data_IF_464768982113
#
_entry.id   IF_464768982113
#
_cell.length_a   1.000
_cell.length_b   1.000
_cell.length_c   1.000
_cell.angle_alpha   90.00
_cell.angle_beta   90.00
_cell.angle_gamma   90.00
#
_symmetry.space_group_name_H-M   'P 1'
#
loop_
_entity.id
_entity.type
_entity.pdbx_description
1 polymer ?
#
# COMPACT_ATOMS: atom_id res chain seq x y z
N UNK A 1 33.18 8.58 8.33
CA UNK A 1 32.97 7.26 8.50
C UNK A 1 31.66 7.21 9.26
N UNK A 2 31.73 8.37 10.43
CA UNK A 2 30.42 8.77 11.35
C UNK A 2 29.43 9.34 10.88
N UNK A 3 29.66 10.23 9.55
CA UNK A 3 28.29 10.84 8.98
C UNK A 3 27.13 10.23 8.30
N UNK A 4 28.11 8.76 7.88
CA UNK A 4 26.57 7.68 7.19
C UNK A 4 25.80 7.46 8.16
N UNK A 5 26.19 6.80 9.57
CA UNK A 5 25.32 6.32 10.74
C UNK A 5 24.45 7.41 11.08
N UNK A 6 24.75 8.92 10.97
CA UNK A 6 23.58 9.66 11.48
C UNK A 6 22.76 10.28 10.66
N UNK A 7 22.84 9.25 9.04
CA UNK A 7 21.78 10.05 8.40
C UNK A 7 20.74 8.71 8.09
N UNK A 8 20.76 7.68 9.39
CA UNK A 8 20.18 7.04 9.65
C UNK A 8 19.21 6.85 10.88
N UNK A 9 19.69 8.05 11.84
CA UNK A 9 19.25 7.88 13.15
C UNK A 9 18.55 8.77 13.79
N UNK A 10 17.80 9.82 12.89
CA UNK A 10 17.60 10.95 13.61
C UNK A 10 16.17 11.96 12.85
N UNK A 11 15.90 11.35 12.15
CA UNK A 11 14.29 11.58 10.98
C UNK A 11 14.12 11.01 9.75
N UNK A 12 14.67 9.87 10.06
CA UNK A 12 13.67 8.63 9.19
C UNK A 12 13.21 7.41 10.26
N UNK A 13 13.26 7.62 10.91
CA UNK A 13 12.50 6.77 11.80
C UNK A 13 11.17 6.40 11.18
N UNK A 14 10.87 7.22 10.11
CA UNK A 14 9.53 7.17 8.79
C UNK A 14 9.65 7.27 8.02
N UNK A 15 11.03 7.25 7.18
CA UNK A 15 10.82 6.71 5.43
C UNK A 15 11.26 5.66 5.30
N UNK A 16 10.96 4.98 5.82
CA UNK A 16 10.08 3.50 5.12
C UNK A 16 8.65 4.66 4.48
N UNK A 17 9.17 5.01 3.70
CA UNK A 17 8.23 5.46 2.85
C UNK A 17 7.88 3.95 2.30
N UNK A 18 6.94 3.53 2.42
CA UNK A 18 6.25 2.61 1.78
C UNK A 18 5.62 3.09 0.70
N UNK A 19 6.73 3.66 -0.37
CA UNK A 19 5.42 3.62 -1.64
C UNK A 19 5.10 2.45 -2.07
N UNK A 20 4.32 2.36 -1.16
CA UNK A 20 3.12 0.74 -1.39
C UNK A 20 2.53 1.28 -2.65
N UNK A 21 3.38 1.13 -4.03
CA UNK A 21 2.43 1.65 -5.27
C UNK A 21 1.49 0.28 -5.61
N UNK A 22 0.56 0.46 -4.87
CA UNK A 22 -0.46 -0.19 -4.25
C UNK A 22 -0.86 0.22 -6.74
N UNK A 23 -0.24 -0.49 -7.32
CA UNK A 23 -1.03 -0.69 -8.28
C UNK A 23 -2.69 -1.53 -8.69
N UNK A 24 -3.58 -0.53 -8.69
CA UNK A 24 -5.02 -1.24 -8.17
C UNK A 24 -4.65 -1.98 -9.59
N UNK A 25 -4.12 -2.86 -9.42
CA UNK A 25 -4.95 -4.43 -10.25
C UNK A 25 -6.07 -4.70 -9.54
N UNK A 26 -7.43 -3.53 -10.61
CA UNK A 26 -8.47 -3.36 -10.38
C UNK A 26 -9.21 -4.85 -11.39
N UNK A 27 -9.13 -6.13 -10.72
CA UNK A 27 -9.32 -7.49 -10.93
C UNK A 27 -11.19 -7.07 -11.03
N UNK A 28 -11.34 -6.90 -12.52
CA UNK A 28 -12.99 -6.74 -12.47
C UNK A 28 -14.14 -5.96 -11.54
N UNK A 29 -14.25 -4.89 -12.09
CA UNK A 29 -15.48 -4.18 -11.10
C UNK A 29 -16.57 -5.23 -11.57
N UNK A 30 -17.25 -6.12 -10.70
CA UNK A 30 -18.07 -6.51 -10.94
C UNK A 30 -19.13 -5.39 -10.60
N UNK A 31 -19.87 -4.88 -11.66
CA UNK A 31 -21.05 -4.21 -11.65
C UNK A 31 -22.11 -5.05 -12.24
N UNK A 32 -22.95 -5.10 -10.68
CA UNK A 32 -24.22 -5.26 -11.20
C UNK A 32 -24.97 -4.98 -12.16
N UNK A 33 -25.03 -4.69 -13.30
CA UNK A 33 -25.38 -3.99 -14.60
C UNK A 33 -27.16 -4.69 -14.10
N UNK A 34 -27.80 -3.69 -13.64
CA UNK A 34 -29.84 -3.80 -13.62
C UNK A 34 -29.12 -3.71 -15.48
N UNK A 35 -30.36 -4.31 -16.08
CA UNK A 35 -30.17 -4.07 -17.43
C UNK A 35 -31.69 -3.21 -17.10
N UNK A 36 -31.52 -2.46 -18.23
CA UNK A 36 -32.72 -1.12 -19.23
C UNK A 36 -32.97 -0.02 -18.17
N UNK A 37 -32.66 0.94 -18.99
CA UNK A 37 -33.51 2.32 -18.78
C UNK A 37 -32.29 3.16 -18.05
N UNK A 38 -31.93 4.51 -19.15
CA UNK A 38 -30.96 5.86 -18.99
C UNK A 38 -31.26 6.50 -17.54
N UNK A 39 -30.61 6.10 -16.42
CA UNK A 39 -30.18 5.84 -15.08
C UNK A 39 -28.99 6.69 -14.97
N UNK A 40 -28.64 7.49 -15.21
CA UNK A 40 -27.27 8.40 -15.11
C UNK A 40 -27.04 8.44 -13.93
N UNK A 41 -27.73 8.43 -12.63
CA UNK A 41 -28.16 8.95 -11.39
C UNK A 41 -28.06 7.49 -10.34
N UNK A 42 -27.68 7.65 -9.77
CA UNK A 42 -27.89 6.28 -8.65
C UNK A 42 -26.58 6.17 -7.90
N UNK A 43 -27.31 5.21 -6.83
CA UNK A 43 -25.95 4.58 -5.63
C UNK A 43 -24.92 3.34 -6.22
N UNK A 44 -23.73 3.31 -6.18
CA UNK A 44 -22.95 1.70 -6.30
C UNK A 44 -22.28 1.35 -5.03
N UNK A 45 -22.22 0.59 -5.00
CA UNK A 45 -21.15 0.15 -4.12
C UNK A 45 -20.15 -1.09 -4.72
N UNK A 46 -19.14 -1.75 -4.73
CA UNK A 46 -18.43 -2.23 -4.64
C UNK A 46 -17.13 -2.91 -4.03
N UNK A 47 -16.40 -3.78 -4.48
CA UNK A 47 -15.32 -4.17 -3.82
C UNK A 47 -13.99 -4.68 -4.51
N UNK A 48 -13.22 -4.26 -3.66
CA UNK A 48 -11.96 -3.75 -4.27
C UNK A 48 -10.69 -5.25 -3.70
N UNK A 49 -10.08 -5.64 -4.65
CA UNK A 49 -9.00 -6.47 -3.87
C UNK A 49 -7.43 -6.18 -4.45
N UNK A 50 -6.58 -6.44 -4.00
CA UNK A 50 -5.19 -6.58 -4.75
C UNK A 50 -3.97 -6.92 -3.93
N UNK A 51 -2.75 -6.96 -4.65
CA UNK A 51 -1.86 -7.45 -4.05
C UNK A 51 -1.18 -5.72 -3.53
N UNK A 52 -0.42 -5.80 -2.30
CA UNK A 52 0.37 -4.53 -1.85
C UNK A 52 1.95 -4.51 -2.19
N UNK A 53 2.74 -3.92 -2.77
CA UNK A 53 4.19 -4.65 -2.93
C UNK A 53 4.60 -3.09 -1.76
N UNK A 54 5.72 -3.50 -1.48
CA UNK A 54 6.78 -2.97 -0.45
C UNK A 54 7.98 -2.81 -0.79
N UNK A 55 8.70 -1.80 -0.92
CA UNK A 55 10.24 -1.16 -1.03
C UNK A 55 10.81 -0.32 -0.03
N UNK A 56 11.57 -1.17 0.67
CA UNK A 56 12.39 -0.23 2.02
C UNK A 56 13.87 -1.35 1.89
N UNK A 57 14.00 -1.02 3.07
CA UNK A 57 15.26 -2.05 3.57
C UNK A 57 14.59 -3.47 3.77
N UNK A 58 13.39 -3.40 4.22
CA UNK A 58 12.64 -4.57 3.77
C UNK A 58 12.09 -4.62 2.24
N UNK A 59 12.31 -5.59 1.41
CA UNK A 59 10.87 -5.30 0.31
C UNK A 59 10.24 -6.62 -0.15
N UNK A 60 9.43 -6.33 -0.65
CA UNK A 60 8.61 -7.62 -1.54
C UNK A 60 9.33 -8.74 -2.16
N UNK A 61 10.16 -8.29 -2.62
CA UNK A 61 11.07 -9.33 -3.72
C UNK A 61 12.17 -9.02 -3.22
N UNK A 62 12.88 -9.32 -1.48
CA UNK A 62 13.79 -9.37 -0.89
C UNK A 62 14.67 -10.44 -0.76
N UNK A 63 15.42 -11.44 -0.10
CA UNK A 63 16.15 -12.27 -0.18
C UNK A 63 15.45 -13.33 -0.21
N UNK A 64 14.38 -13.61 1.09
CA UNK A 64 13.02 -14.23 0.60
C UNK A 64 12.43 -13.84 0.18
N UNK A 65 11.92 -14.67 -1.44
CA UNK A 65 10.68 -14.06 -2.21
C UNK A 65 9.61 -14.53 -1.74
N UNK A 66 9.19 -15.50 -0.58
CA UNK A 66 7.66 -16.18 -1.03
C UNK A 66 6.38 -15.26 -0.22
N UNK A 67 6.87 -13.99 -0.09
CA UNK A 67 5.99 -13.06 0.74
C UNK A 67 5.02 -12.25 -0.07
N UNK A 68 3.96 -12.63 -0.09
CA UNK A 68 2.93 -11.98 -1.38
C UNK A 68 1.82 -11.49 -0.34
N UNK A 69 2.09 -9.95 -0.55
CA UNK A 69 0.80 -9.39 0.47
C UNK A 69 -0.75 -9.42 0.00
N UNK A 70 -1.65 -9.12 0.74
CA UNK A 70 -3.15 -9.29 0.21
C UNK A 70 -3.57 -7.68 0.78
N UNK A 71 -4.70 -7.06 -0.12
CA UNK A 71 -5.56 -6.24 0.14
C UNK A 71 -6.96 -6.46 -0.07
N UNK A 72 -7.89 -5.64 0.49
CA UNK A 72 -9.26 -5.94 0.20
C UNK A 72 -9.68 -4.73 0.55
N UNK A 73 -10.90 -4.20 0.17
CA UNK A 73 -11.74 -3.21 -0.14
C UNK A 73 -12.91 -3.15 -0.13
N UNK A 74 -13.42 -2.02 0.05
CA UNK A 74 -14.68 -1.63 0.25
C UNK A 74 -15.33 -0.08 -0.72
N UNK A 75 -15.69 -0.13 -1.30
CA UNK A 75 -16.35 1.23 -2.08
C UNK A 75 -17.81 2.10 -2.20
N UNK A 76 -18.37 2.86 -1.92
CA UNK A 76 -19.67 3.05 -2.36
C UNK A 76 -19.47 4.65 -2.68
N UNK A 77 -20.58 4.88 -3.73
CA UNK A 77 -20.19 5.94 -4.14
C UNK A 77 -21.97 6.63 -4.75
N UNK A 78 -22.34 7.83 -5.47
CA UNK A 78 -23.48 7.93 -5.81
C UNK A 78 -22.61 9.10 -7.33
N UNK A 79 -23.58 8.19 -8.36
CA UNK A 79 -23.31 8.91 -9.49
C UNK A 79 -24.11 9.84 -9.69
N UNK A 80 -24.11 11.08 -10.22
CA UNK A 80 -24.57 12.51 -10.23
C UNK A 80 -25.00 12.66 -11.83
N UNK A 81 -24.35 12.09 -12.64
CA UNK A 81 -24.69 11.88 -14.28
C UNK A 81 -23.62 11.45 -14.73
N UNK A 82 -23.80 11.25 -16.30
CA UNK A 82 -22.55 10.46 -17.36
C UNK A 82 -21.32 10.90 -16.99
N UNK A 83 -20.94 11.87 -16.67
CA UNK A 83 -19.86 12.42 -16.34
C UNK A 83 -19.52 12.28 -15.39
N UNK A 84 -19.93 12.78 -13.76
CA UNK A 84 -19.80 13.18 -12.74
C UNK A 84 -20.00 11.21 -11.79
N UNK A 85 -19.61 11.26 -10.91
CA UNK A 85 -19.80 10.41 -9.50
C UNK A 85 -18.47 10.50 -8.37
N UNK A 86 -19.29 10.67 -7.46
CA UNK A 86 -18.31 10.46 -5.93
C UNK A 86 -18.06 9.40 -5.14
N UNK A 87 -16.84 9.29 -4.56
CA UNK A 87 -17.13 7.69 -4.13
C UNK A 87 -16.50 7.89 -2.97
N UNK A 88 -16.32 6.69 -2.08
CA UNK A 88 -15.95 6.93 -0.35
C UNK A 88 -15.19 5.36 -0.36
N UNK A 89 -13.63 5.32 0.05
CA UNK A 89 -13.86 3.90 -0.01
C UNK A 89 -12.77 3.53 1.22
N UNK A 90 -12.29 2.31 1.52
CA UNK A 90 -12.21 2.17 2.92
C UNK A 90 -11.17 0.59 2.47
N UNK A 91 -9.61 0.37 2.60
CA UNK A 91 -9.39 -0.67 2.17
C UNK A 91 -8.37 -0.96 3.30
N UNK A 92 -8.13 -2.30 3.41
CA UNK A 92 -7.55 -3.04 4.07
C UNK A 92 -6.26 -3.80 3.85
N UNK A 93 -5.11 -4.19 4.69
CA UNK A 93 -4.27 -4.61 3.99
C UNK A 93 -3.14 -5.54 4.39
N UNK A 94 -2.62 -6.51 4.37
CA UNK A 94 -1.28 -6.92 5.18
C UNK A 94 0.26 -7.29 4.02
N UNK A 95 1.24 -7.14 4.83
CA UNK A 95 2.49 -7.60 3.54
C UNK A 95 3.58 -8.14 4.67
N UNK A 96 4.16 -9.17 4.36
CA UNK A 96 4.99 -9.38 4.86
C UNK A 96 6.83 -9.07 3.74
N UNK A 97 7.63 -8.18 4.45
CA UNK A 97 8.90 -7.88 3.45
C UNK A 97 9.82 -8.58 4.06
N UNK A 98 10.62 -8.93 3.22
CA UNK A 98 12.05 -9.89 3.65
C UNK A 98 12.82 -8.66 3.34
N UNK A 99 14.02 -9.08 4.27
CA UNK A 99 15.31 -8.25 3.60
C UNK A 99 15.70 -7.97 2.45
N UNK A 100 16.44 -6.60 1.67
CA UNK A 100 16.49 -6.88 0.91
C UNK A 100 18.33 -7.68 0.75
N UNK A 101 18.72 -7.80 -0.36
CA UNK A 101 19.73 -8.71 -0.84
C UNK A 101 21.24 -7.95 -0.49
N UNK A 102 21.14 -6.39 -0.90
CA UNK A 102 22.04 -5.62 -0.25
C UNK A 102 22.13 -5.80 1.26
N UNK A 103 21.35 -5.56 2.25
CA UNK A 103 21.70 -5.43 3.32
C UNK A 103 22.48 -7.41 3.71
N UNK A 104 21.25 -8.09 3.64
CA UNK A 104 22.10 -9.52 3.52
C UNK A 104 23.58 -9.87 3.35
N UNK A 105 23.87 -9.63 2.25
CA UNK A 105 25.24 -9.49 1.97
C UNK A 105 26.10 -9.32 2.50
N UNK A 106 26.01 -7.78 2.62
CA UNK A 106 27.04 -7.33 4.49
C UNK A 106 26.70 -7.72 5.51
N UNK A 107 26.11 -8.75 5.83
CA UNK A 107 25.76 -9.67 7.06
C UNK A 107 25.61 -8.20 8.09
N UNK A 108 24.25 -7.18 7.96
CA UNK A 108 24.21 -6.78 9.23
C UNK A 108 22.98 -7.61 10.27
N UNK A 109 23.32 -7.03 11.04
CA UNK A 109 22.63 -6.88 12.65
C UNK A 109 21.59 -6.36 13.06
N UNK A 110 20.24 -6.27 13.53
CA UNK A 110 19.51 -5.46 14.28
C UNK A 110 19.49 -5.44 15.00
N UNK A 111 20.31 -5.00 16.22
CA UNK A 111 19.97 -4.48 17.65
C UNK A 111 18.54 -4.48 18.10
N UNK A 112 18.04 -4.62 19.33
CA UNK A 112 17.15 -4.16 20.40
C UNK A 112 16.90 -2.53 20.24
N UNK A 113 17.80 -2.22 20.24
CA UNK A 113 17.82 -1.04 20.57
C UNK A 113 17.31 -0.08 18.86
N UNK A 114 17.08 -1.15 17.91
CA UNK A 114 16.77 -0.39 16.27
C UNK A 114 17.90 0.48 15.43
N UNK A 115 19.18 -0.53 15.87
CA UNK A 115 20.42 0.26 15.39
C UNK A 115 21.12 -0.94 14.32
N UNK A 116 21.64 -0.79 13.35
CA UNK A 116 22.30 -1.68 12.45
C UNK A 116 23.56 -1.99 13.38
N UNK A 117 24.26 -3.07 12.89
CA UNK A 117 25.38 -3.38 13.15
C UNK A 117 26.30 -4.45 12.30
N UNK A 118 27.51 -4.24 11.84
CA UNK A 118 27.94 -5.36 11.15
C UNK A 118 28.48 -6.82 12.20
N UNK A 119 28.19 -7.18 13.22
CA UNK A 119 28.34 -8.25 13.79
C UNK A 119 27.28 -8.34 14.94
N UNK A 120 26.89 -9.51 15.46
CA UNK A 120 26.26 -9.51 16.58
C UNK A 120 27.02 -8.94 18.09
N UNK A 121 25.88 -8.30 18.68
CA UNK A 121 26.47 -7.45 19.55
C UNK A 121 26.33 -8.11 21.01
N UNK A 122 27.58 -8.31 21.92
CA UNK A 122 27.29 -8.61 22.70
C UNK A 122 26.90 -7.47 24.47
N UNK A 123 26.11 -8.59 24.98
CA UNK A 123 25.52 -7.41 25.91
C UNK A 123 24.01 -7.11 25.94
N UNK A 124 23.55 -7.53 24.45
CA UNK A 124 22.24 -6.71 24.21
C UNK A 124 21.96 -7.84 22.99
N UNK A 125 20.61 -8.06 22.89
CA UNK A 125 19.49 -8.86 21.81
C UNK A 125 19.56 -8.35 20.58
N UNK A 126 20.32 -8.90 19.41
CA UNK A 126 20.66 -8.80 18.21
C UNK A 126 20.12 -9.70 17.37
N UNK A 127 19.99 -9.83 16.32
CA UNK A 127 19.50 -10.48 15.06
C UNK A 127 20.10 -10.40 13.62
N UNK A 128 20.20 -11.46 13.49
CA UNK A 128 20.70 -11.53 11.79
C UNK A 128 20.01 -10.86 10.94
N UNK A 129 20.39 -10.29 10.00
CA UNK A 129 18.98 -9.38 9.15
C UNK A 129 18.50 -10.00 8.05
N UNK A 130 19.39 -11.13 7.81
CA UNK A 130 18.79 -12.31 7.24
C UNK A 130 17.51 -13.05 7.51
N UNK A 131 17.34 -13.26 9.34
CA UNK A 131 16.35 -14.12 9.67
C UNK A 131 15.54 -12.64 9.77
N UNK A 132 15.10 -11.62 9.23
CA UNK A 132 13.89 -10.63 9.70
C UNK A 132 13.13 -10.67 8.99
N UNK A 133 12.00 -10.40 9.05
CA UNK A 133 10.82 -9.90 8.13
C UNK A 133 10.50 -8.95 8.54
N UNK A 134 9.48 -8.14 7.76
CA UNK A 134 9.01 -6.90 8.24
C UNK A 134 7.59 -7.18 8.38
N UNK A 135 6.17 -7.29 8.86
CA UNK A 135 4.98 -7.49 8.79
C UNK A 135 4.25 -6.12 9.01
N UNK A 136 4.10 -5.97 8.00
CA UNK A 136 3.46 -4.54 7.20
C UNK A 136 1.89 -4.40 7.33
N UNK A 137 1.06 -3.37 8.17
CA UNK A 137 -0.13 -3.66 8.25
C UNK A 137 -0.78 -2.35 7.68
N UNK A 138 -1.59 -2.16 6.72
CA UNK A 138 -1.89 -0.96 6.46
C UNK A 138 -3.51 -0.92 5.96
N UNK A 139 -3.42 0.88 6.41
CA UNK A 139 -5.36 1.07 6.29
C UNK A 139 -5.95 2.25 4.81
N UNK A 140 -6.38 2.16 4.03
CA UNK A 140 -6.67 3.26 3.53
C UNK A 140 -8.10 3.62 3.42
N UNK A 141 -8.07 4.77 3.89
CA UNK A 141 -9.09 5.47 3.76
C UNK A 141 -9.78 6.77 3.00
N UNK A 142 -10.43 6.96 1.71
CA UNK A 142 -10.40 7.93 0.86
C UNK A 142 -11.24 8.46 0.46
N UNK A 143 -11.62 9.56 -0.37
CA UNK A 143 -12.33 9.70 -0.94
C UNK A 143 -12.12 10.36 -2.47
N UNK A 144 -12.83 10.06 -3.24
CA UNK A 144 -12.65 10.43 -5.11
C UNK A 144 -13.88 11.19 -5.92
N UNK A 145 -13.51 12.01 -6.58
CA UNK A 145 -14.73 12.49 -7.54
C UNK A 145 -14.10 11.82 -8.88
N UNK A 146 -14.91 11.14 -9.48
CA UNK A 146 -14.40 10.02 -10.94
C UNK A 146 -15.30 10.99 -11.76
N UNK A 147 -14.15 11.67 -13.05
CA UNK A 147 -14.42 12.67 -14.52
C UNK A 147 -14.84 11.28 -15.23
N UNK A 148 -15.47 11.05 -15.81
CA UNK A 148 -15.70 10.16 -17.01
C UNK A 148 -15.39 10.98 -18.70
N UNK A 149 -14.29 11.39 -18.79
CA UNK A 149 -13.78 11.97 -20.09
C UNK A 149 -14.90 11.63 -21.53
N UNK A 150 -15.10 10.51 -21.43
CA UNK A 150 -15.72 9.99 -22.65
C UNK A 150 -17.22 10.44 -22.45
N UNK A 151 -17.68 10.76 -21.44
CA UNK A 151 -19.27 11.26 -21.16
C UNK A 151 -19.17 12.63 -21.80
N UNK A 152 -17.90 13.51 -21.60
CA UNK A 152 -18.09 14.54 -22.07
C UNK A 152 -18.00 14.89 -23.79
N UNK A 153 -18.16 13.79 -24.30
CA UNK A 153 -17.89 13.91 -25.88
C UNK A 153 -19.60 13.02 -26.18
N UNK A 154 -20.31 13.83 -27.14
CA UNK A 154 -21.90 13.44 -27.07
C UNK A 154 -21.60 12.19 -28.07
N UNK A 155 -20.68 11.91 -28.92
CA UNK A 155 -20.77 11.00 -29.65
C UNK A 155 -20.37 9.44 -29.22
N UNK A 156 -19.71 9.58 -28.01
CA UNK A 156 -18.95 8.96 -27.24
C UNK A 156 -20.02 8.54 -25.78
N UNK A 157 -20.75 8.88 -25.69
CA UNK A 157 -21.86 9.08 -24.19
C UNK A 157 -22.44 7.49 -24.23
N UNK A 158 -22.40 7.13 -25.42
CA UNK A 158 -22.96 5.64 -25.18
C UNK A 158 -21.80 4.15 -25.48
N UNK A 159 -20.64 4.97 -25.48
CA UNK A 159 -19.60 3.67 -25.27
C UNK A 159 -19.46 2.77 -24.67
N UNK A 160 -19.50 1.68 -24.93
CA UNK A 160 -18.68 0.48 -24.34
C UNK A 160 -17.79 0.59 -23.38
N UNK A 161 -16.68 1.43 -23.97
CA UNK A 161 -15.72 2.08 -22.71
C UNK A 161 -15.94 3.09 -21.96
N UNK A 162 -15.42 2.87 -20.99
CA UNK A 162 -15.44 4.14 -19.51
C UNK A 162 -13.70 4.95 -19.96
N UNK A 163 -13.55 5.70 -19.96
CA UNK A 163 -12.21 6.58 -19.66
C UNK A 163 -12.46 7.66 -18.83
N UNK A 164 -11.97 7.41 -17.46
CA UNK A 164 -12.38 8.76 -16.25
C UNK A 164 -11.05 8.87 -15.82
N UNK A 165 -10.85 10.42 -15.20
CA UNK A 165 -9.92 10.58 -14.28
C UNK A 165 -10.43 10.78 -13.15
N UNK A 166 -9.66 10.62 -12.04
CA UNK A 166 -10.33 10.43 -10.54
C UNK A 166 -9.48 10.82 -9.61
N UNK A 167 -9.48 12.46 -9.32
CA UNK A 167 -8.71 12.99 -8.56
C UNK A 167 -9.11 12.41 -6.91
N UNK A 168 -8.25 11.93 -5.67
CA UNK A 168 -8.63 11.59 -5.06
C UNK A 168 -7.88 11.83 -3.45
N UNK A 169 -8.52 11.81 -2.70
CA UNK A 169 -7.12 12.39 -0.95
C UNK A 169 -7.70 11.18 -0.60
N UNK A 170 -6.62 10.77 0.34
CA UNK A 170 -6.55 9.07 1.29
C UNK A 170 -5.97 9.47 2.14
N UNK A 171 -6.36 9.26 4.04
CA UNK A 171 -5.70 8.56 4.72
C UNK A 171 -5.05 7.58 4.97
N UNK A 172 -3.92 7.13 4.81
CA UNK A 172 -3.27 5.92 5.00
C UNK A 172 -2.98 5.93 6.64
N UNK A 173 -2.82 4.61 7.09
CA UNK A 173 -2.77 4.12 8.25
C UNK A 173 -1.46 2.72 8.01
N UNK A 174 -0.47 3.25 8.45
CA UNK A 174 0.86 1.85 8.56
C UNK A 174 1.06 1.33 9.63
N UNK A 175 1.83 0.42 9.79
CA UNK A 175 1.87 -0.41 10.98
C UNK A 175 2.69 -1.35 10.91
N UNK A 176 4.51 -1.45 11.19
CA UNK A 176 5.50 -2.64 10.34
C UNK A 176 5.98 -3.17 11.97
N UNK A 177 5.59 -4.31 12.00
CA UNK A 177 6.05 -4.93 13.42
C UNK A 177 7.48 -5.59 12.42
N UNK A 178 8.88 -6.25 13.50
CA UNK A 178 9.72 -6.67 12.81
C UNK A 178 9.56 -8.03 13.19
N UNK A 179 9.60 -9.10 12.92
CA UNK A 179 9.50 -10.42 13.46
C UNK A 179 11.10 -11.39 12.92
N UNK A 180 11.20 -12.41 13.62
CA UNK A 180 11.77 -13.67 12.86
C UNK A 180 10.90 -14.16 11.53
N UNK A 181 12.01 -14.76 10.85
CA UNK A 181 11.18 -15.68 10.28
C UNK A 181 10.81 -17.17 10.70
N UNK A 182 11.64 -17.96 10.89
CA UNK A 182 11.57 -18.90 11.57
C UNK A 182 10.41 -19.48 12.35
N UNK A 183 9.98 -18.60 13.56
CA UNK A 183 9.21 -18.83 14.54
C UNK A 183 7.69 -17.51 14.65
N UNK A 184 8.20 -16.66 13.70
CA UNK A 184 7.36 -15.44 13.38
C UNK A 184 7.45 -14.52 14.92
N UNK A 185 8.38 -14.55 15.82
CA UNK A 185 8.40 -14.06 16.84
C UNK A 185 8.87 -12.62 16.81
N UNK A 186 8.23 -11.68 17.85
CA UNK A 186 8.28 -10.23 17.50
C UNK A 186 9.42 -9.64 17.91
N UNK A 187 10.28 -9.68 17.16
CA UNK A 187 11.55 -8.82 17.35
C UNK A 187 11.23 -7.01 17.78
N UNK A 188 10.82 -6.67 17.16
CA UNK A 188 10.27 -4.93 17.59
C UNK A 188 9.15 -4.72 17.06
N UNK A 189 8.55 -4.02 17.84
CA UNK A 189 6.98 -3.54 17.88
C UNK A 189 7.29 -2.23 16.62
N UNK A 190 5.90 -2.15 16.20
CA UNK A 190 6.11 -0.93 15.69
C UNK A 190 4.90 0.28 15.82
N UNK A 191 5.24 1.27 15.68
CA UNK A 191 4.22 2.65 16.45
C UNK A 191 3.01 2.56 14.73
N UNK A 192 1.85 2.83 14.73
CA UNK A 192 0.77 3.13 14.36
C UNK A 192 1.09 4.66 13.12
N UNK A 193 1.09 4.64 12.12
CA UNK A 193 1.16 6.24 11.62
C UNK A 193 0.71 6.60 10.44
N UNK A 194 0.01 7.75 10.67
CA UNK A 194 -1.18 8.20 10.07
C UNK A 194 -0.20 9.00 8.61
N UNK A 195 -0.72 9.36 7.65
CA UNK A 195 0.09 10.10 6.41
C UNK A 195 -1.64 10.62 5.46
N UNK A 196 -1.31 11.89 5.37
CA UNK A 196 -2.49 11.97 3.95
C UNK A 196 -2.09 12.20 2.64
N UNK A 197 -2.49 11.46 1.91
CA UNK A 197 -2.22 11.64 0.56
C UNK A 197 -3.11 12.37 -0.57
N UNK A 198 -2.74 12.68 -1.73
CA UNK A 198 -3.31 13.06 -2.67
C UNK A 198 -2.88 12.58 -4.08
N UNK A 199 -3.70 12.25 -5.15
CA UNK A 199 -3.20 12.14 -5.99
C UNK A 199 -4.52 12.07 -7.18
N UNK A 200 -4.35 11.59 -8.49
CA UNK A 200 -5.46 11.19 -9.58
C UNK A 200 -4.55 9.71 -10.29
N UNK A 201 -6.20 9.16 -10.54
CA UNK A 201 -5.70 7.69 -11.21
C UNK A 201 -6.50 7.84 -11.97
N UNK A 202 -6.21 7.47 -13.23
CA UNK A 202 -6.66 7.13 -14.59
C UNK A 202 -7.18 5.63 -15.13
N UNK A 203 -8.63 5.79 -15.08
CA UNK A 203 -9.38 4.51 -15.63
C UNK A 203 -9.68 4.39 -16.45
N UNK A 204 -10.03 3.04 -17.17
CA UNK A 204 -10.40 2.60 -18.18
C UNK A 204 -11.05 1.56 -18.39
#
# INVERSE_FOLDING_TARGET
MNDMINYFTTKNRLLVAILAFILPFSFAKAEVKEDGMNSSQGWYVGIEGGMPFGFSTFSSFGHDKTHLGWAAGLYGGYRFNSIFSAELSAKYGEMNLSAQDCCVERNYWLGSNGMLYNAGVLGMDSWEYANLKSYVRMGRYGARVNVNLLGLFHKTANSRWDLAVSPHIYAVTTKADIRTIADDAKVMKGSTNWHLGYGADLQV
#
